data_IF_157061695811
#
_entry.id   IF_157061695811
#
_cell.length_a   1.000
_cell.length_b   1.000
_cell.length_c   1.000
_cell.angle_alpha   90.00
_cell.angle_beta   90.00
_cell.angle_gamma   90.00
#
_symmetry.space_group_name_H-M   'P 1'
#
loop_
_entity.id
_entity.type
_entity.pdbx_description
1 polymer ?
#
# COMPACT_ATOMS: atom_id res chain seq x y z
N UNK A 1 8.68 -9.08 17.02
CA UNK A 1 7.38 -9.49 16.24
C UNK A 1 5.87 -9.74 17.36
N UNK A 2 5.41 -9.02 17.38
CA UNK A 2 4.16 -9.44 17.79
C UNK A 2 2.80 -10.13 18.09
N UNK A 3 3.04 -10.90 17.23
CA UNK A 3 1.99 -11.88 16.57
C UNK A 3 0.92 -11.61 15.74
N UNK A 4 0.74 -10.50 15.25
CA UNK A 4 -0.20 -9.86 13.70
C UNK A 4 0.74 -10.48 12.85
N UNK A 5 0.17 -11.45 12.05
CA UNK A 5 -0.34 -11.75 10.65
C UNK A 5 -0.61 -10.73 9.45
N UNK A 6 -0.17 -10.94 8.24
CA UNK A 6 -0.35 -10.24 7.02
C UNK A 6 -0.19 -11.73 6.15
N UNK A 7 -1.06 -11.37 4.88
CA UNK A 7 -1.06 -12.16 3.69
C UNK A 7 -1.31 -10.83 2.96
N UNK A 8 -0.24 -11.32 1.78
CA UNK A 8 -0.39 -10.08 0.71
C UNK A 8 0.00 -11.40 -0.65
N UNK A 9 -1.02 -10.60 -1.82
CA UNK A 9 -0.91 -11.09 -2.89
C UNK A 9 -0.60 -10.31 -4.38
N UNK A 10 0.11 -9.96 -5.35
CA UNK A 10 0.41 -9.58 -6.15
C UNK A 10 -0.31 -10.11 -7.32
N UNK A 11 -1.27 -9.71 -8.41
CA UNK A 11 -1.33 -9.93 -9.70
C UNK A 11 -0.98 -9.06 -10.78
N UNK A 12 -0.14 -8.76 -11.69
CA UNK A 12 0.58 -7.59 -11.84
C UNK A 12 0.04 -8.12 -13.32
N UNK A 13 -0.50 -9.55 -13.70
CA UNK A 13 -1.37 -9.58 -15.13
C UNK A 13 -2.69 -9.59 -14.83
N UNK A 14 -3.50 -8.42 -14.53
CA UNK A 14 -4.61 -8.73 -14.21
C UNK A 14 -5.54 -7.59 -15.25
N UNK A 15 -7.30 -7.96 -15.77
CA UNK A 15 -7.59 -7.08 -16.52
C UNK A 15 -8.50 -6.03 -15.96
N UNK A 16 -8.28 -6.33 -14.49
CA UNK A 16 -9.01 -5.25 -13.15
C UNK A 16 -7.40 -4.68 -12.87
N UNK A 17 -7.84 -3.45 -12.35
CA UNK A 17 -6.74 -2.78 -11.22
C UNK A 17 -7.14 -2.59 -10.25
N UNK A 18 -6.66 -2.08 -9.14
CA UNK A 18 -7.20 -1.93 -7.86
C UNK A 18 -6.60 -3.08 -6.79
N UNK A 19 -6.55 -2.50 -5.38
CA UNK A 19 -6.35 -2.60 -4.31
C UNK A 19 -7.63 -3.39 -3.27
N UNK A 20 -7.31 -4.39 -2.57
CA UNK A 20 -7.98 -4.65 -1.62
C UNK A 20 -7.49 -4.81 -0.45
N UNK A 21 -7.88 -3.99 0.83
CA UNK A 21 -7.10 -4.19 2.21
C UNK A 21 -8.05 -4.51 3.26
N UNK A 22 -7.55 -5.55 4.07
CA UNK A 22 -8.62 -5.61 5.22
C UNK A 22 -7.74 -5.59 6.52
N UNK A 23 -8.35 -4.67 7.55
CA UNK A 23 -7.25 -5.14 9.11
C UNK A 23 -8.46 -5.58 9.82
N UNK A 24 -8.04 -6.80 10.47
CA UNK A 24 -8.76 -6.94 11.12
C UNK A 24 -8.16 -7.12 13.06
N UNK A 25 -8.55 -6.74 14.27
CA UNK A 25 -8.67 -6.51 14.97
C UNK A 25 -9.45 -7.13 16.26
N UNK A 26 -9.47 -7.02 17.54
CA UNK A 26 -10.30 -7.26 18.59
C UNK A 26 -11.09 -6.42 18.83
N UNK A 27 -11.47 -5.33 18.10
CA UNK A 27 -13.21 -4.21 17.32
C UNK A 27 -13.79 -4.31 16.34
N UNK A 28 -12.80 -5.76 15.96
CA UNK A 28 -13.73 -5.94 14.29
C UNK A 28 -13.08 -5.42 13.01
N UNK A 29 -13.18 -5.56 12.05
CA UNK A 29 -12.60 -5.76 10.92
C UNK A 29 -13.03 -4.23 10.03
N UNK A 30 -11.74 -4.01 8.98
CA UNK A 30 -11.80 -2.76 8.22
C UNK A 30 -11.92 -2.95 7.02
N UNK A 31 -12.44 -2.81 6.03
CA UNK A 31 -12.21 -2.71 4.41
C UNK A 31 -11.95 -1.74 3.76
N UNK A 32 -10.94 -1.69 2.61
CA UNK A 32 -11.07 -0.40 2.02
C UNK A 32 -10.77 -1.46 0.27
N UNK A 33 -11.62 -1.41 -0.66
CA UNK A 33 -11.26 -1.80 -2.01
C UNK A 33 -11.61 -0.19 -2.97
N UNK A 34 -10.66 -0.56 -3.84
CA UNK A 34 -10.13 0.67 -4.93
C UNK A 34 -9.67 -0.21 -5.58
N UNK A 35 -11.06 0.36 -6.66
CA UNK A 35 -11.14 0.24 -8.15
C UNK A 35 -10.39 1.18 -9.16
N UNK A 36 -9.45 0.93 -10.03
CA UNK A 36 -8.61 2.06 -9.92
C UNK A 36 -8.89 2.23 -12.03
N UNK A 37 -8.89 3.39 -12.87
CA UNK A 37 -9.23 4.06 -13.70
C UNK A 37 -7.84 3.36 -15.04
N UNK A 38 -8.50 1.63 -15.64
CA UNK A 38 -7.73 1.11 -16.23
C UNK A 38 -7.79 2.17 -17.76
N UNK A 39 -7.13 3.08 -17.98
CA UNK A 39 -6.83 3.64 -19.54
C UNK A 39 -5.41 2.84 -20.87
N UNK A 40 -5.44 2.32 -20.17
CA UNK A 40 -3.66 1.76 -20.66
C UNK A 40 -3.47 0.36 -21.77
N UNK A 41 -5.19 -0.87 -21.59
CA UNK A 41 -4.74 -1.61 -22.03
C UNK A 41 -5.03 -1.19 -23.86
N UNK A 42 -4.44 -0.36 -23.90
CA UNK A 42 -4.23 0.54 -25.66
C UNK A 42 -3.23 -0.10 -26.04
N UNK A 43 -3.06 -1.29 -27.12
CA UNK A 43 -1.72 -1.60 -27.73
C UNK A 43 -0.93 -0.85 -27.95
N UNK A 44 0.33 -1.30 -28.23
CA UNK A 44 1.49 -0.55 -28.41
C UNK A 44 2.14 0.47 -29.29
N UNK A 45 0.78 1.43 -30.36
CA UNK A 45 0.78 1.96 -31.07
C UNK A 45 0.15 3.76 -30.44
N UNK A 46 -0.53 3.32 -29.47
CA UNK A 46 -1.75 4.08 -28.54
C UNK A 46 -1.02 4.61 -27.95
N UNK A 47 0.56 4.31 -27.05
CA UNK A 47 0.31 4.78 -25.92
C UNK A 47 0.87 6.43 -25.52
N UNK A 48 0.22 7.05 -26.45
CA UNK A 48 0.99 9.04 -26.30
C UNK A 48 0.29 9.43 -25.07
N UNK A 49 -0.53 8.76 -24.61
CA UNK A 49 -1.85 9.36 -23.21
C UNK A 49 -2.05 7.97 -22.59
N UNK A 50 -1.05 7.15 -22.50
CA UNK A 50 -1.31 6.46 -21.15
C UNK A 50 -0.67 6.85 -19.97
N UNK A 51 -1.31 7.22 -19.61
CA UNK A 51 -1.46 7.82 -17.61
C UNK A 51 -1.65 6.78 -16.81
N UNK A 52 -0.75 5.54 -16.86
CA UNK A 52 -1.30 4.85 -15.88
C UNK A 52 -1.22 5.62 -14.36
N UNK A 53 -2.58 5.65 -13.88
CA UNK A 53 -3.06 5.76 -12.43
C UNK A 53 -2.66 7.29 -12.29
N UNK A 54 -2.72 8.25 -13.02
CA UNK A 54 -2.31 9.87 -12.66
C UNK A 54 -3.91 10.27 -12.63
N UNK A 55 -5.31 9.72 -12.60
CA UNK A 55 -6.62 9.95 -12.74
C UNK A 55 -7.25 9.54 -11.01
N UNK A 56 -8.55 10.39 -10.48
CA UNK A 56 -8.98 10.14 -9.36
C UNK A 56 -9.52 8.48 -9.54
N UNK A 57 -9.58 7.34 -8.54
CA UNK A 57 -9.83 6.25 -8.52
C UNK A 57 -11.18 6.24 -9.46
N UNK A 58 -11.53 4.87 -9.64
CA UNK A 58 -12.76 4.85 -10.85
C UNK A 58 -13.70 4.75 -9.41
N UNK A 59 -13.43 4.37 -8.31
CA UNK A 59 -14.13 3.79 -7.46
C UNK A 59 -13.17 3.52 -5.72
N UNK A 60 -13.60 4.15 -4.57
CA UNK A 60 -12.83 4.05 -3.24
C UNK A 60 -14.34 3.69 -2.43
N UNK A 61 -13.93 2.16 -1.76
CA UNK A 61 -15.05 2.09 -0.63
C UNK A 61 -14.49 2.07 0.47
N UNK A 62 -14.99 2.23 1.55
CA UNK A 62 -14.24 2.17 2.78
C UNK A 62 -15.55 1.35 3.57
N UNK A 63 -15.28 -0.01 4.47
CA UNK A 63 -16.50 -0.32 5.21
C UNK A 63 -15.96 -1.16 6.43
N UNK A 64 -16.99 -0.43 7.05
CA UNK A 64 -16.58 -0.75 8.64
C UNK A 64 -16.98 -1.97 9.30
N UNK A 65 -16.79 -3.22 9.79
CA UNK A 65 -17.16 -4.03 10.55
C UNK A 65 -16.93 -4.52 11.67
N UNK A 66 -17.99 -3.61 13.04
CA UNK A 66 -17.53 -3.64 14.23
C UNK A 66 -18.13 -5.23 14.86
N UNK A 67 -17.08 -5.83 15.76
CA UNK A 67 -17.34 -6.92 16.41
C UNK A 67 -18.63 -7.20 16.96
N UNK A 68 -19.34 -6.37 17.71
CA UNK A 68 -20.59 -6.16 17.66
C UNK A 68 -21.19 -4.76 17.30
N UNK A 69 -22.16 -4.92 16.68
CA UNK A 69 -22.80 -3.82 15.85
C UNK A 69 -23.48 -4.24 14.25
N UNK A 70 -24.16 -3.28 13.60
CA UNK A 70 -24.05 -3.15 12.20
C UNK A 70 -23.14 -2.21 11.57
N UNK A 71 -22.53 -3.13 10.83
CA UNK A 71 -21.68 -2.85 9.08
C UNK A 71 -21.89 -1.52 8.99
N UNK A 72 -20.92 -0.60 8.82
CA UNK A 72 -21.77 0.99 8.19
C UNK A 72 -20.40 1.37 7.22
N UNK A 73 -20.72 2.19 6.14
CA UNK A 73 -19.65 2.97 5.17
C UNK A 73 -19.20 3.83 5.77
N UNK A 74 -17.68 4.25 5.56
CA UNK A 74 -16.93 5.46 5.87
C UNK A 74 -16.88 6.46 4.75
N UNK A 75 -17.48 7.30 4.52
CA UNK A 75 -16.47 8.55 3.46
C UNK A 75 -15.25 8.48 3.22
N UNK A 76 -14.70 8.06 1.91
CA UNK A 76 -13.55 8.00 1.83
C UNK A 76 -13.23 9.68 1.11
N UNK A 77 -12.38 10.04 1.42
CA UNK A 77 -11.95 11.45 1.07
C UNK A 77 -11.22 11.68 -0.09
N UNK A 78 -11.59 12.28 -1.18
CA UNK A 78 -10.74 12.53 -2.63
C UNK A 78 -9.76 13.22 -2.71
N UNK A 79 -8.61 12.93 -2.78
CA UNK A 79 -7.64 14.28 -2.88
C UNK A 79 -7.20 14.34 -4.39
N UNK A 80 -7.00 15.46 -4.71
CA UNK A 80 -6.38 16.44 -6.31
C UNK A 80 -4.83 15.47 -6.24
N UNK A 81 -4.98 14.81 -7.82
CA UNK A 81 -3.57 14.88 -8.27
C UNK A 81 -3.48 13.42 -8.71
N UNK A 82 -2.64 12.67 -8.77
CA UNK A 82 -2.35 11.37 -9.02
C UNK A 82 -2.61 10.29 -8.04
N UNK A 83 -2.68 9.17 -7.64
CA UNK A 83 -3.01 8.10 -7.28
C UNK A 83 -3.99 8.60 -6.23
N UNK A 84 -5.23 9.04 -6.66
CA UNK A 84 -5.93 9.51 -5.43
C UNK A 84 -6.05 10.65 -5.22
N UNK A 85 -4.82 10.98 -5.39
CA UNK A 85 -4.17 12.86 -4.90
C UNK A 85 -2.98 12.17 -3.64
N UNK A 86 -2.25 11.10 -3.48
CA UNK A 86 -1.50 10.53 -2.56
C UNK A 86 -0.20 11.44 -2.98
N UNK A 87 0.32 11.30 -4.25
CA UNK A 87 1.09 11.58 -5.29
C UNK A 87 1.63 13.53 -4.62
N UNK A 88 1.03 14.67 -4.32
CA UNK A 88 1.20 15.94 -4.05
C UNK A 88 1.36 15.60 -2.74
N UNK A 89 0.92 14.90 -1.72
CA UNK A 89 0.92 14.88 -0.29
C UNK A 89 3.02 14.53 -0.61
N UNK A 90 2.85 13.06 -1.14
CA UNK A 90 4.46 12.27 -0.26
C UNK A 90 5.38 13.54 -1.11
N UNK A 91 5.18 14.04 -2.05
CA UNK A 91 6.05 15.31 -2.59
C UNK A 91 6.03 16.72 -1.68
N UNK A 92 5.60 16.78 -1.13
CA UNK A 92 5.65 18.23 -0.02
C UNK A 92 6.45 17.22 1.11
N UNK A 93 5.43 16.68 1.35
CA UNK A 93 6.59 15.62 2.66
C UNK A 93 8.27 15.57 2.50
N UNK A 94 8.67 15.48 0.73
CA UNK A 94 10.07 14.56 0.76
C UNK A 94 10.28 16.12 0.46
N UNK A 95 10.03 16.82 -0.67
CA UNK A 95 11.01 18.06 -0.78
C UNK A 95 10.56 19.27 -0.63
N UNK A 96 9.59 19.59 0.37
CA UNK A 96 9.35 21.09 1.15
C UNK A 96 10.52 21.47 1.87
N UNK A 97 10.98 22.49 2.26
CA UNK A 97 11.90 22.78 3.24
C UNK A 97 11.39 22.53 4.49
N UNK A 98 9.79 22.81 4.61
CA UNK A 98 9.27 22.82 5.98
C UNK A 98 8.06 21.95 5.36
N UNK A 99 8.40 20.70 5.62
CA UNK A 99 6.81 19.92 5.04
C UNK A 99 5.50 19.95 6.48
N UNK A 100 4.33 20.34 5.44
CA UNK A 100 2.99 20.26 6.65
C UNK A 100 3.24 18.89 7.79
N UNK A 101 2.79 19.49 8.73
CA UNK A 101 2.53 18.18 9.84
C UNK A 101 1.89 16.93 9.17
N UNK A 102 2.13 15.94 9.83
CA UNK A 102 1.63 14.21 9.41
C UNK A 102 0.69 14.53 10.15
N UNK A 103 -0.02 14.49 10.87
CA UNK A 103 -1.25 14.04 11.73
C UNK A 103 -1.65 12.63 11.83
N UNK A 104 -1.41 12.09 10.56
CA UNK A 104 -1.44 10.68 10.24
C UNK A 104 -0.66 9.31 10.52
N UNK A 105 0.79 10.34 10.60
CA UNK A 105 2.09 9.49 10.44
C UNK A 105 2.15 8.57 9.41
N UNK A 106 1.97 8.92 8.47
CA UNK A 106 2.25 8.88 6.50
C UNK A 106 3.69 8.71 6.24
N UNK A 107 4.52 9.52 6.55
CA UNK A 107 5.83 9.42 5.91
C UNK A 107 6.89 8.53 6.43
N UNK A 108 7.50 7.49 5.52
CA UNK A 108 8.01 6.31 5.95
C UNK A 108 8.92 6.78 6.03
N UNK A 109 10.04 6.33 7.19
CA UNK A 109 11.32 6.47 7.17
C UNK A 109 12.22 5.63 5.82
N UNK A 110 13.63 5.60 5.90
CA UNK A 110 14.58 4.57 5.19
C UNK A 110 14.38 2.99 5.94
N UNK A 111 14.18 2.76 6.97
CA UNK A 111 13.90 1.71 7.47
C UNK A 111 12.80 0.93 7.23
N UNK A 112 11.14 1.67 7.55
CA UNK A 112 10.35 1.02 6.47
C UNK A 112 10.68 1.04 5.24
N UNK A 113 11.05 1.40 4.14
CA UNK A 113 11.48 1.36 2.76
C UNK A 113 12.31 0.02 3.01
N UNK A 114 13.17 -0.01 3.67
CA UNK A 114 13.98 -1.43 3.39
C UNK A 114 13.66 -2.76 3.71
N UNK A 115 12.41 -2.67 4.78
CA UNK A 115 11.25 -3.59 5.47
C UNK A 115 10.76 -3.94 4.82
N UNK A 116 10.24 -3.35 3.88
CA UNK A 116 9.56 -3.14 2.28
C UNK A 116 9.74 -3.76 0.84
N UNK A 117 10.88 -3.48 0.70
CA UNK A 117 11.82 -4.43 -0.20
C UNK A 117 12.15 -5.82 0.27
N UNK A 118 12.81 -5.87 1.68
CA UNK A 118 13.14 -7.27 2.12
C UNK A 118 11.87 -8.21 2.14
N UNK A 119 10.43 -7.64 2.46
CA UNK A 119 9.48 -8.69 2.05
C UNK A 119 9.37 -9.67 0.56
N UNK A 120 9.97 -8.64 -0.78
CA UNK A 120 9.82 -8.63 -1.69
C UNK A 120 10.94 -10.23 -1.98
N UNK A 121 12.36 -9.62 -1.82
CA UNK A 121 13.63 -10.52 -1.51
C UNK A 121 13.15 -11.85 -1.18
N UNK A 122 12.58 -11.53 0.31
CA UNK A 122 11.92 -12.82 1.22
C UNK A 122 10.92 -13.53 0.08
N UNK A 123 10.41 -13.48 -0.21
CA UNK A 123 9.23 -14.16 -1.12
C UNK A 123 9.80 -14.50 -2.57
N UNK A 124 10.86 -13.94 -3.28
CA UNK A 124 11.48 -13.91 -4.17
C UNK A 124 12.00 -15.71 -4.20
N UNK A 125 13.28 -15.56 -2.44
CA UNK A 125 13.86 -16.71 -1.94
C UNK A 125 13.02 -17.89 -1.39
N UNK A 126 12.36 -17.87 -1.01
CA UNK A 126 11.00 -18.99 -0.62
C UNK A 126 10.18 -19.30 -1.97
N UNK A 127 10.05 -18.78 -2.90
CA UNK A 127 9.80 -19.54 -3.95
C UNK A 127 10.97 -20.28 -4.92
N UNK A 128 11.81 -19.90 -4.96
CA UNK A 128 13.36 -20.29 -4.96
C UNK A 128 13.55 -21.81 -4.36
N UNK A 129 13.26 -21.78 -3.28
CA UNK A 129 13.94 -22.80 -2.18
C UNK A 129 13.04 -23.69 -1.94
N UNK A 130 11.09 -23.16 -1.89
CA UNK A 130 10.15 -24.00 -1.56
C UNK A 130 10.12 -23.80 0.27
N UNK A 131 10.95 -22.93 1.02
CA UNK A 131 11.21 -22.88 2.38
C UNK A 131 10.52 -21.83 2.88
N UNK A 132 9.88 -21.58 4.41
CA UNK A 132 10.24 -20.79 5.05
C UNK A 132 11.15 -20.10 4.92
N UNK A 133 11.19 -18.56 4.79
CA UNK A 133 12.49 -17.55 5.21
C UNK A 133 12.47 -16.51 6.34
N UNK A 134 12.80 -16.76 7.11
CA UNK A 134 13.23 -15.19 7.90
C UNK A 134 13.85 -14.26 7.09
N UNK A 135 13.45 -12.81 7.77
CA UNK A 135 13.79 -11.52 7.19
C UNK A 135 15.27 -11.60 7.62
N UNK A 136 15.48 -11.70 9.27
CA UNK A 136 16.61 -11.67 9.51
C UNK A 136 17.92 -12.32 9.11
N UNK A 137 17.78 -13.74 8.15
CA UNK A 137 18.58 -14.44 7.18
C UNK A 137 18.80 -13.60 6.32
N UNK A 138 18.53 -12.63 5.58
CA UNK A 138 18.57 -12.17 4.71
C UNK A 138 19.26 -10.55 4.95
N UNK A 139 18.77 -9.87 6.01
CA UNK A 139 19.11 -8.31 6.71
C UNK A 139 18.83 -7.98 8.01
N UNK A 140 19.06 -7.95 9.06
CA UNK A 140 19.08 -7.78 10.74
C UNK A 140 18.55 -6.08 10.34
N UNK A 141 17.27 -6.16 10.15
CA UNK A 141 16.58 -4.23 10.47
C UNK A 141 17.00 -3.94 11.63
N UNK A 142 17.05 -4.65 13.08
CA UNK A 142 16.59 -4.45 14.27
C UNK A 142 18.17 -4.03 14.86
N UNK A 143 18.99 -4.19 14.65
CA UNK A 143 20.62 -4.00 14.72
C UNK A 143 21.04 -2.00 15.06
N UNK A 144 20.43 -1.78 13.31
CA UNK A 144 20.47 -0.68 12.90
C UNK A 144 19.22 0.51 13.33
N UNK A 145 17.81 0.11 14.06
CA UNK A 145 17.41 0.88 14.40
C UNK A 145 17.98 1.41 16.49
N UNK A 146 18.92 0.78 16.47
CA UNK A 146 18.93 1.08 18.38
C UNK A 146 20.17 2.31 17.62
N UNK A 147 20.49 2.73 16.98
CA UNK A 147 21.91 3.94 16.55
C UNK A 147 20.95 4.89 15.42
N UNK A 148 19.78 5.53 16.25
CA UNK A 148 19.47 6.47 15.70
C UNK A 148 18.97 7.50 16.69
#
# INVERSE_FOLDING_TARGET
ANGALLSYCLVAYSPWEGLRIAVTGDKGRIEMDIEESITHLLGDGEAKDAQASKGPFKQARMRVFPMHGTPYEVDVPVGDGGHGGADPVMLEQIFLPDPPADPFGRAASHIDGAASVLVGIAANESMRTGRLVHIEELFNLSERMNHG
#
